data_IF_033024404796
#
_entry.id   IF_033024404796
#
_cell.length_a   1.000
_cell.length_b   1.000
_cell.length_c   1.000
_cell.angle_alpha   90.00
_cell.angle_beta   90.00
_cell.angle_gamma   90.00
#
_symmetry.space_group_name_H-M   'P 1'
#
loop_
_entity.id
_entity.type
_entity.pdbx_description
1 polymer ?
#
# COMPACT_ATOMS: atom_id res chain seq x y z
N UNK A 1 23.64 -8.85 6.05
CA UNK A 1 22.01 -9.16 5.10
C UNK A 1 20.42 -9.26 5.55
N UNK A 2 20.71 -8.97 7.17
CA UNK A 2 19.48 -8.51 7.68
C UNK A 2 18.64 -7.07 6.82
N UNK A 3 19.55 -5.73 6.41
CA UNK A 3 19.26 -5.34 5.62
C UNK A 3 18.54 -5.19 4.42
N UNK A 4 19.19 -6.62 3.67
CA UNK A 4 18.51 -6.61 2.30
C UNK A 4 17.17 -7.60 2.79
N UNK A 5 16.53 -7.96 3.41
CA UNK A 5 15.70 -8.75 3.77
C UNK A 5 14.71 -7.85 4.12
N UNK A 6 14.74 -6.52 5.13
CA UNK A 6 13.97 -5.74 5.57
C UNK A 6 13.85 -4.80 4.03
N UNK A 7 14.54 -4.23 3.36
CA UNK A 7 14.43 -3.61 2.13
C UNK A 7 13.84 -3.97 1.43
N UNK A 8 13.32 -5.28 1.11
CA UNK A 8 12.56 -6.23 0.37
C UNK A 8 11.47 -5.93 1.21
N UNK A 9 10.83 -6.43 2.02
CA UNK A 9 9.58 -6.36 3.11
C UNK A 9 8.88 -5.14 2.62
N UNK A 10 9.97 -4.31 2.95
CA UNK A 10 9.55 -2.68 3.20
C UNK A 10 9.01 -2.24 1.44
N UNK A 11 9.77 -2.60 0.56
CA UNK A 11 9.34 -2.19 -1.01
C UNK A 11 8.04 -3.32 -0.93
N UNK A 12 7.63 -4.32 -0.37
CA UNK A 12 6.52 -4.85 -0.75
C UNK A 12 5.32 -4.82 0.08
N UNK A 13 5.73 -4.11 1.35
CA UNK A 13 4.65 -3.00 2.08
C UNK A 13 4.34 -1.82 1.74
N UNK A 14 5.41 -1.27 1.15
CA UNK A 14 4.72 -0.01 0.12
C UNK A 14 3.65 -0.28 -0.78
N UNK A 15 3.71 -1.02 -1.29
CA UNK A 15 3.12 -1.18 -2.82
C UNK A 15 1.78 -1.67 -2.02
N UNK A 16 1.32 -2.72 -1.36
CA UNK A 16 0.61 -3.40 -1.19
C UNK A 16 -0.33 -2.58 0.26
N UNK A 17 0.38 -1.95 1.45
CA UNK A 17 -0.57 -1.42 2.31
C UNK A 17 -0.98 -0.12 1.62
N UNK A 18 -0.35 1.03 0.71
CA UNK A 18 -0.99 1.66 -0.15
C UNK A 18 -2.04 1.29 -1.21
N UNK A 19 -2.30 0.63 -1.62
CA UNK A 19 -3.19 -0.42 -2.75
C UNK A 19 -3.98 -0.77 -1.99
N UNK A 20 -3.67 -1.33 -0.77
CA UNK A 20 -5.17 -1.75 0.17
C UNK A 20 -6.41 -0.33 0.95
N UNK A 21 -5.12 0.52 1.33
CA UNK A 21 -5.57 1.73 1.92
C UNK A 21 -6.54 2.23 1.05
N UNK A 22 -5.66 2.83 -0.33
CA UNK A 22 -6.33 3.24 -1.75
C UNK A 22 -7.84 2.84 -1.78
N UNK A 23 -7.77 1.34 -1.96
CA UNK A 23 -9.06 0.54 -1.82
C UNK A 23 -9.90 0.69 -1.10
N UNK A 24 -9.47 1.00 0.21
CA UNK A 24 -10.72 0.99 1.58
C UNK A 24 -11.34 2.47 1.53
N UNK A 25 -10.56 3.64 0.91
CA UNK A 25 -10.58 5.00 1.28
C UNK A 25 -11.60 5.24 -0.67
N UNK A 26 -11.41 4.36 -1.62
CA UNK A 26 -12.21 4.49 -2.48
C UNK A 26 -13.51 4.02 -2.40
N UNK A 27 -13.97 2.79 -1.27
CA UNK A 27 -15.18 1.94 -1.36
C UNK A 27 -15.61 3.31 -0.24
N UNK A 28 -15.02 3.57 1.13
CA UNK A 28 -15.69 4.68 1.42
C UNK A 28 -16.38 6.07 1.16
N UNK A 29 -15.94 6.27 0.16
CA UNK A 29 -16.15 7.51 -1.25
C UNK A 29 -17.02 6.80 -1.34
N UNK A 30 -17.56 5.52 -1.92
CA UNK A 30 -18.54 5.37 -3.08
C UNK A 30 -18.56 5.82 -4.55
N UNK A 31 -16.87 5.98 -5.11
CA UNK A 31 -16.44 6.11 -6.72
C UNK A 31 -16.15 4.67 -7.24
N UNK A 32 -16.86 5.45 -8.63
CA UNK A 32 -16.51 4.13 -9.24
C UNK A 32 -15.06 3.39 -10.10
N UNK A 33 -15.46 2.15 -9.95
CA UNK A 33 -14.17 1.29 -10.06
C UNK A 33 -12.82 1.74 -11.07
N UNK A 34 -13.51 2.66 -12.11
CA UNK A 34 -12.83 3.13 -12.94
C UNK A 34 -11.60 3.98 -13.07
N UNK A 35 -11.94 4.72 -11.76
CA UNK A 35 -11.24 5.92 -11.46
C UNK A 35 -9.74 5.84 -10.87
N UNK A 36 -9.93 4.16 -9.65
CA UNK A 36 -8.69 3.52 -9.04
C UNK A 36 -8.02 2.95 -10.02
N UNK A 37 -8.29 2.37 -10.99
CA UNK A 37 -7.20 1.97 -11.86
C UNK A 37 -6.82 3.48 -12.67
N UNK A 38 -7.58 4.31 -12.97
CA UNK A 38 -6.53 5.23 -13.48
C UNK A 38 -5.94 6.06 -12.69
N UNK A 39 -6.07 5.97 -11.70
CA UNK A 39 -5.14 6.51 -10.27
C UNK A 39 -4.26 6.05 -10.27
N UNK A 40 -4.21 4.64 -10.23
CA UNK A 40 -2.80 3.64 -9.94
C UNK A 40 -2.15 4.21 -11.39
N UNK A 41 -2.84 3.66 -12.44
CA UNK A 41 -1.93 3.95 -13.70
C UNK A 41 -0.84 5.19 -13.54
N UNK A 42 -1.84 6.49 -13.43
CA UNK A 42 -1.39 7.50 -13.20
C UNK A 42 -0.21 7.87 -12.30
N UNK A 43 -0.44 7.13 -11.07
CA UNK A 43 0.69 6.93 -9.83
C UNK A 43 1.79 6.46 -10.33
N UNK A 44 1.54 5.26 -10.41
CA UNK A 44 3.00 4.63 -10.96
C UNK A 44 3.75 4.94 -12.18
N UNK A 45 2.89 5.38 -12.74
CA UNK A 45 3.34 5.87 -14.57
C UNK A 45 4.27 6.69 -14.11
N UNK A 46 3.35 8.12 -13.33
CA UNK A 46 4.13 9.59 -13.00
C UNK A 46 5.17 9.27 -12.19
N UNK A 47 4.96 8.34 -10.64
CA UNK A 47 5.08 8.52 -9.55
C UNK A 47 7.04 8.21 -9.69
N UNK A 48 7.19 6.84 -10.26
CA UNK A 48 7.85 6.14 -10.52
C UNK A 48 9.12 6.34 -11.47
N UNK A 49 9.01 7.38 -12.50
CA UNK A 49 9.83 7.47 -13.51
C UNK A 49 9.91 9.12 -12.65
N UNK A 50 9.25 9.51 -13.13
CA UNK A 50 9.28 11.26 -12.18
C UNK A 50 10.02 11.28 -10.81
N UNK A 51 9.50 10.46 -9.85
CA UNK A 51 10.06 10.88 -8.25
C UNK A 51 11.44 10.33 -8.56
N UNK A 52 11.89 9.17 -8.96
CA UNK A 52 13.05 8.62 -9.60
C UNK A 52 14.16 9.16 -9.99
N UNK A 53 13.83 9.74 -10.56
CA UNK A 53 14.77 11.34 -11.08
C UNK A 53 14.66 12.13 -9.96
N UNK A 54 13.96 12.72 -10.10
CA UNK A 54 13.96 13.70 -8.45
C UNK A 54 14.45 13.51 -6.89
N UNK A 55 14.28 12.12 -7.12
CA UNK A 55 15.32 11.69 -6.10
C UNK A 55 16.91 11.43 -6.05
N UNK A 56 17.29 11.10 -7.53
CA UNK A 56 18.59 11.35 -7.86
C UNK A 56 19.09 12.06 -7.80
N UNK A 57 18.26 13.71 -8.76
CA UNK A 57 19.01 14.77 -8.38
C UNK A 57 18.87 15.41 -7.21
N UNK A 58 17.68 15.32 -5.81
CA UNK A 58 17.86 15.89 -5.04
C UNK A 58 19.14 14.43 -3.73
N UNK A 59 19.04 13.92 -4.52
CA UNK A 59 20.47 13.20 -3.19
C UNK A 59 21.88 13.44 -4.04
N UNK A 60 22.02 13.54 -4.96
CA UNK A 60 22.89 14.01 -5.63
C UNK A 60 23.16 16.05 -4.99
N UNK A 61 22.06 16.65 -5.37
CA UNK A 61 22.12 17.97 -4.45
C UNK A 61 22.24 17.71 -3.21
N UNK A 62 21.81 16.50 -2.06
CA UNK A 62 22.11 16.82 -0.91
C UNK A 62 23.52 16.53 -0.24
N UNK A 63 24.01 15.60 -1.38
CA UNK A 63 25.67 15.29 -0.61
C UNK A 63 26.96 15.96 -1.12
N UNK A 64 26.19 16.67 -2.38
CA UNK A 64 27.37 17.46 -3.73
C UNK A 64 27.39 18.96 -2.57
N UNK A 65 26.12 19.52 -2.20
CA UNK A 65 25.92 21.08 -1.86
C UNK A 65 26.14 21.05 0.14
N UNK A 66 25.80 19.80 0.82
CA UNK A 66 26.17 20.14 1.91
C UNK A 66 26.82 19.18 2.34
N UNK A 67 27.66 18.20 1.74
CA UNK A 67 28.73 17.65 2.01
C UNK A 67 28.93 17.05 3.08
N UNK A 68 27.46 16.05 3.43
CA UNK A 68 26.70 15.64 4.88
C UNK A 68 27.46 14.18 4.75
N UNK A 69 27.98 13.74 3.80
CA UNK A 69 28.50 11.99 4.04
C UNK A 69 27.51 11.60 3.26
N UNK A 70 28.29 9.86 2.75
CA UNK A 70 27.11 9.20 2.05
C UNK A 70 25.72 8.65 3.07
N UNK A 71 25.49 9.65 4.12
CA UNK A 71 23.89 8.72 4.80
C UNK A 71 23.12 10.00 5.02
N UNK A 72 23.69 11.44 4.58
CA UNK A 72 22.69 12.36 4.19
C UNK A 72 21.17 11.89 3.57
N UNK A 73 20.81 11.13 2.36
CA UNK A 73 19.94 10.75 1.79
C UNK A 73 19.37 9.87 2.36
N UNK A 74 19.43 8.82 3.64
CA UNK A 74 18.89 8.36 4.25
C UNK A 74 18.11 8.73 5.35
N UNK A 75 19.03 9.93 5.81
CA UNK A 75 18.57 10.62 6.63
C UNK A 75 17.27 11.75 6.63
N UNK A 76 17.28 12.02 5.03
CA UNK A 76 16.27 13.07 4.66
C UNK A 76 15.18 12.14 4.48
N UNK A 77 15.26 10.58 4.27
CA UNK A 77 14.27 10.08 3.58
C UNK A 77 13.66 9.63 5.03
N UNK A 78 14.20 9.84 6.26
CA UNK A 78 13.84 9.07 7.32
C UNK A 78 13.10 10.44 7.79
N UNK A 79 13.33 11.31 8.05
CA UNK A 79 12.32 12.67 8.42
C UNK A 79 11.16 13.16 6.72
N UNK A 80 11.14 12.54 5.80
CA UNK A 80 9.90 12.58 5.34
C UNK A 80 9.11 11.56 5.59
N UNK A 81 9.89 10.29 5.72
CA UNK A 81 8.85 9.44 6.65
C UNK A 81 8.00 9.77 7.70
N UNK A 82 8.88 10.52 8.54
CA UNK A 82 8.62 10.86 10.22
C UNK A 82 6.93 11.58 9.54
N UNK A 83 7.63 12.84 9.20
CA UNK A 83 6.01 13.54 8.64
C UNK A 83 5.06 12.56 7.59
N UNK A 84 5.27 12.17 7.02
CA UNK A 84 4.38 10.88 6.28
C UNK A 84 3.84 10.50 7.64
N UNK A 85 3.92 10.28 8.64
CA UNK A 85 3.63 9.46 9.78
C UNK A 85 2.59 10.37 10.85
N UNK A 86 3.47 11.21 10.75
CA UNK A 86 2.45 12.36 11.86
C UNK A 86 1.09 12.93 10.71
N UNK A 87 1.28 13.05 9.93
CA UNK A 87 0.00 13.47 8.38
C UNK A 87 -0.80 12.64 8.03
N UNK A 88 -0.46 11.35 7.71
CA UNK A 88 -1.21 10.28 7.54
C UNK A 88 -2.68 10.05 8.48
N UNK A 89 -3.79 10.28 8.00
CA UNK A 89 -4.98 10.00 9.00
C UNK A 89 -5.27 8.25 8.85
N UNK A 90 -4.85 7.99 10.11
CA UNK A 90 -4.90 6.32 10.24
C UNK A 90 -6.31 5.80 9.82
N UNK A 91 -7.04 5.15 8.90
CA UNK A 91 -7.63 4.40 8.14
C UNK A 91 -7.88 3.43 8.80
N UNK A 92 -8.34 3.21 10.36
CA UNK A 92 -9.57 2.44 10.96
C UNK A 92 -10.52 1.52 10.26
N UNK A 93 -10.15 0.66 9.62
CA UNK A 93 -10.65 -0.34 9.36
C UNK A 93 -12.50 -0.50 10.76
N UNK A 94 -13.54 -0.21 10.62
CA UNK A 94 -14.48 -0.21 11.32
C UNK A 94 -14.27 -1.28 12.93
N UNK A 95 -13.99 -1.39 13.60
CA UNK A 95 -13.18 -2.05 15.06
C UNK A 95 -14.41 -3.44 14.90
N UNK A 96 -15.57 -3.56 14.74
CA UNK A 96 -16.86 -4.32 14.21
C UNK A 96 -16.56 -5.44 13.61
N UNK A 97 -15.85 -5.04 12.77
CA UNK A 97 -15.34 -6.51 12.14
C UNK A 97 -13.67 -7.16 11.95
N UNK A 98 -12.83 -7.20 13.06
CA UNK A 98 -12.03 -8.09 13.46
C UNK A 98 -12.48 -9.33 13.97
N UNK A 99 -13.16 -9.63 12.87
CA UNK A 99 -13.13 -11.17 12.47
C UNK A 99 -11.98 -12.11 12.53
N UNK A 100 -11.47 -12.85 13.91
CA UNK A 100 -10.03 -13.42 13.64
C UNK A 100 -10.10 -13.93 12.40
N UNK A 101 -8.81 -13.43 11.92
CA UNK A 101 -8.16 -14.20 10.02
C UNK A 101 -8.17 -15.49 10.15
N UNK A 102 -8.03 -16.09 11.47
CA UNK A 102 -7.65 -17.43 11.98
C UNK A 102 -8.96 -18.25 11.69
N UNK A 103 -10.30 -17.36 11.95
CA UNK A 103 -11.89 -18.01 11.84
C UNK A 103 -12.06 -17.67 10.50
N UNK A 104 -11.43 -16.60 9.71
CA UNK A 104 -11.75 -16.78 8.40
C UNK A 104 -11.32 -17.95 7.55
N UNK A 105 -9.84 -17.95 7.98
CA UNK A 105 -9.21 -18.71 7.27
C UNK A 105 -10.23 -20.34 7.58
N UNK A 106 -10.53 -20.94 8.66
CA UNK A 106 -10.73 -21.43 8.83
C UNK A 106 -12.15 -22.05 8.38
N UNK A 107 -13.01 -20.98 8.71
CA UNK A 107 -14.45 -20.89 7.94
C UNK A 107 -14.67 -21.04 6.11
N UNK A 108 -13.52 -20.28 5.48
CA UNK A 108 -13.06 -20.58 4.16
C UNK A 108 -12.71 -22.33 3.84
N UNK A 109 -11.33 -22.78 4.73
CA UNK A 109 -11.68 -24.14 4.35
C UNK A 109 -12.70 -25.12 4.96
N UNK A 110 -13.60 -24.91 5.50
CA UNK A 110 -14.82 -25.58 5.85
C UNK A 110 -15.48 -25.21 4.46
N UNK A 111 -15.39 -24.08 4.14
CA UNK A 111 -16.48 -23.55 3.12
C UNK A 111 -15.99 -24.57 1.42
N UNK A 112 -14.54 -24.77 1.00
CA UNK A 112 -14.30 -25.52 0.31
C UNK A 112 -14.54 -26.93 0.52
N UNK A 113 -14.01 -27.27 1.90
CA UNK A 113 -13.91 -28.82 1.97
C UNK A 113 -16.11 -29.13 1.99
N UNK A 114 -16.43 -28.58 2.01
CA UNK A 114 -18.13 -29.07 2.18
C UNK A 114 -18.45 -28.55 0.46
N UNK A 115 -17.69 -28.67 -0.33
CA UNK A 115 -18.49 -28.57 -2.02
C UNK A 115 -19.38 -26.98 -2.11
N UNK A 116 -19.85 -26.18 -1.20
CA UNK A 116 -20.78 -25.39 -1.73
C UNK A 116 -20.13 -24.26 -2.19
N UNK A 117 -19.56 -23.98 -3.01
CA UNK A 117 -19.27 -23.04 -4.20
C UNK A 117 -20.11 -22.05 -5.12
N UNK A 118 -21.28 -22.97 -5.50
CA UNK A 118 -22.15 -22.88 -6.28
C UNK A 118 -23.46 -23.13 -5.57
N UNK A 119 -23.67 -21.87 -5.47
CA UNK A 119 -25.52 -21.48 -5.22
C UNK A 119 -25.84 -20.20 -5.08
N UNK A 120 -24.40 -19.25 -4.82
CA UNK A 120 -25.02 -17.85 -4.18
C UNK A 120 -25.06 -16.73 -5.43
N UNK A 121 -24.46 -17.66 -6.65
CA UNK A 121 -24.48 -16.59 -8.00
C UNK A 121 -25.06 -16.97 -9.12
N UNK A 122 -26.42 -17.69 -8.87
CA UNK A 122 -27.45 -18.56 -10.01
C UNK A 122 -28.37 -17.78 -9.62
N UNK A 123 -29.34 -17.87 -8.46
CA UNK A 123 -30.30 -17.25 -8.82
C UNK A 123 -31.14 -16.15 -7.48
N UNK A 124 -30.34 -14.63 -8.43
CA UNK A 124 -31.12 -13.37 -8.25
C UNK A 124 -30.71 -12.47 -9.14
N UNK A 125 -31.20 -12.31 -10.38
CA UNK A 125 -31.89 -11.67 -11.32
C UNK A 125 -32.91 -12.07 -12.13
N UNK A 126 -34.05 -11.81 -11.82
CA UNK A 126 -35.24 -12.04 -13.24
C UNK A 126 -34.68 -11.05 -14.47
#
# INVERSE_FOLDING_TARGET
MVGRIYGGISTSLLFSAFESWLIAEHNKRNFEQQWLSLTFSKAVFLGNGLVAILSGLFGNLLVDTFSLGPVAPFDAAACILAIGMATWSENYGDPSDSKDLLSQFKVAAIAIASGKFKLANLTSKP
#
